data_IF_950630708977
#
_entry.id   IF_950630708977
#
_cell.length_a   1.000
_cell.length_b   1.000
_cell.length_c   1.000
_cell.angle_alpha   90.00
_cell.angle_beta   90.00
_cell.angle_gamma   90.00
#
_symmetry.space_group_name_H-M   'P 1'
#
loop_
_entity.id
_entity.type
_entity.pdbx_description
1 polymer ?
#
# COMPACT_ATOMS: atom_id res chain seq x y z
N UNK A 1 -12.59 2.35 12.34
CA UNK A 1 -11.46 3.27 12.13
C UNK A 1 -12.15 4.42 12.20
N UNK A 2 -11.65 5.39 13.08
CA UNK A 2 -11.90 6.60 13.87
C UNK A 2 -12.28 7.42 12.26
N UNK A 3 -13.08 8.62 12.19
CA UNK A 3 -13.63 9.62 11.58
C UNK A 3 -12.34 10.27 10.97
N UNK A 4 -11.38 10.59 11.53
CA UNK A 4 -9.96 11.77 11.48
C UNK A 4 -9.14 10.82 9.79
N UNK A 5 -9.35 9.32 9.98
CA UNK A 5 -8.61 8.79 9.48
C UNK A 5 -9.06 7.89 8.04
N UNK A 6 -10.31 7.99 8.08
CA UNK A 6 -11.45 7.32 7.06
C UNK A 6 -12.07 8.60 6.12
N UNK A 7 -11.36 7.96 5.00
CA UNK A 7 -11.97 8.66 4.01
C UNK A 7 -13.82 8.20 3.17
N UNK A 8 -14.17 9.31 2.91
CA UNK A 8 -15.78 9.01 2.68
C UNK A 8 -15.85 7.82 1.61
N UNK A 9 -15.48 7.24 0.86
CA UNK A 9 -14.96 6.33 -0.48
C UNK A 9 -15.09 5.11 0.63
N UNK A 10 -14.48 5.03 1.11
CA UNK A 10 -13.75 3.90 1.86
C UNK A 10 -14.92 3.55 2.80
N UNK A 11 -15.27 4.53 4.03
CA UNK A 11 -16.05 4.63 4.87
C UNK A 11 -17.64 3.81 4.09
N UNK A 12 -17.99 4.17 2.95
CA UNK A 12 -18.61 4.06 2.77
C UNK A 12 -19.30 2.19 2.31
N UNK A 13 -18.18 1.60 1.97
CA UNK A 13 -18.00 0.33 2.16
C UNK A 13 -17.84 -0.20 2.96
N UNK A 14 -17.77 0.53 3.78
CA UNK A 14 -17.86 -0.41 5.50
C UNK A 14 -18.65 -0.26 6.21
N UNK A 15 -19.70 0.91 5.58
CA UNK A 15 -20.94 1.09 6.53
C UNK A 15 -21.88 -0.28 6.69
N UNK A 16 -22.77 0.33 7.91
CA UNK A 16 -23.68 -0.71 8.11
C UNK A 16 -25.29 -0.80 7.13
N UNK A 17 -25.14 0.14 6.56
CA UNK A 17 -26.01 0.35 5.72
C UNK A 17 -25.36 -0.21 4.14
N UNK A 18 -24.12 -0.08 3.81
CA UNK A 18 -24.21 -0.61 2.82
C UNK A 18 -23.82 -2.24 2.83
N UNK A 19 -23.70 -2.92 4.06
CA UNK A 19 -23.36 -3.94 4.53
C UNK A 19 -24.79 -4.77 4.24
N UNK A 20 -25.93 -3.78 4.99
CA UNK A 20 -27.66 -4.78 4.79
C UNK A 20 -27.54 -4.31 3.39
N UNK A 21 -27.42 -3.48 2.68
CA UNK A 21 -27.99 -3.86 1.29
C UNK A 21 -27.11 -5.01 0.73
N UNK A 22 -26.23 -5.14 0.82
CA UNK A 22 -25.48 -6.11 0.27
C UNK A 22 -26.23 -7.60 0.88
N UNK A 23 -26.52 -7.52 2.00
CA UNK A 23 -27.25 -8.88 2.41
C UNK A 23 -28.58 -9.49 1.98
N UNK A 24 -29.36 -8.04 1.39
CA UNK A 24 -30.22 -8.43 0.75
C UNK A 24 -29.86 -8.43 -1.00
N UNK A 25 -28.53 -7.83 -1.34
CA UNK A 25 -28.32 -8.47 -2.72
C UNK A 25 -28.08 -10.02 -2.73
N UNK A 26 -27.20 -10.60 -1.94
CA UNK A 26 -27.21 -11.94 -1.67
C UNK A 26 -28.33 -12.88 -1.10
N UNK A 27 -28.98 -12.83 -0.22
CA UNK A 27 -30.51 -13.24 -0.31
C UNK A 27 -30.99 -13.52 -1.73
N UNK A 28 -31.38 -12.07 -2.19
CA UNK A 28 -32.09 -12.03 -3.49
C UNK A 28 -31.66 -12.58 -4.54
N UNK A 29 -30.09 -12.76 -4.76
CA UNK A 29 -29.72 -13.60 -6.02
C UNK A 29 -29.49 -15.03 -5.57
N UNK A 30 -30.06 -15.63 -4.46
CA UNK A 30 -30.08 -17.12 -4.24
C UNK A 30 -31.71 -17.19 -4.39
N UNK A 31 -32.74 -16.48 -3.90
CA UNK A 31 -33.70 -16.55 -3.85
C UNK A 31 -34.67 -16.51 -6.00
N UNK A 32 -33.45 -15.96 -6.65
CA UNK A 32 -33.27 -15.66 -7.94
C UNK A 32 -32.81 -16.89 -8.62
N UNK A 33 -31.67 -17.48 -8.43
CA UNK A 33 -31.71 -18.94 -8.53
C UNK A 33 -32.71 -20.06 -8.94
N UNK A 34 -33.60 -19.97 -7.33
CA UNK A 34 -34.18 -20.74 -7.32
C UNK A 34 -35.75 -20.53 -7.80
N UNK A 35 -36.00 -19.36 -8.44
CA UNK A 35 -37.11 -18.91 -9.14
C UNK A 35 -37.00 -19.50 -10.17
N UNK A 36 -35.70 -19.32 -10.65
CA UNK A 36 -35.38 -19.76 -12.52
C UNK A 36 -35.65 -21.61 -12.21
N UNK A 37 -35.14 -22.15 -11.23
CA UNK A 37 -35.83 -23.91 -11.04
C UNK A 37 -37.34 -23.99 -10.87
N UNK A 38 -38.23 -22.94 -10.65
CA UNK A 38 -39.22 -22.96 -10.51
C UNK A 38 -40.03 -23.25 -8.78
N UNK A 39 -38.54 -22.94 -8.02
CA UNK A 39 -38.88 -23.15 -6.49
C UNK A 39 -39.26 -22.04 -5.81
N UNK A 40 -39.66 -20.92 -6.99
CA UNK A 40 -40.21 -19.95 -5.87
C UNK A 40 -41.34 -19.11 -6.87
N UNK A 41 -42.48 -19.23 -6.54
CA UNK A 41 -43.58 -18.07 -7.47
C UNK A 41 -42.56 -17.24 -8.10
N UNK A 42 -43.86 -16.44 -8.90
CA UNK A 42 -42.53 -15.08 -9.67
C UNK A 42 -43.69 -13.96 -8.67
N UNK A 43 -44.56 -13.89 -8.44
CA UNK A 43 -44.88 -13.20 -7.56
C UNK A 43 -44.32 -12.84 -6.17
N UNK A 44 -43.95 -14.14 -5.25
CA UNK A 44 -43.43 -14.32 -4.11
C UNK A 44 -41.67 -13.43 -4.97
N UNK A 45 -40.85 -13.66 -5.78
CA UNK A 45 -40.06 -13.04 -5.95
C UNK A 45 -39.65 -11.90 -6.30
N UNK A 46 -40.88 -11.18 -7.26
CA UNK A 46 -41.07 -9.74 -6.99
C UNK A 46 -41.21 -8.95 -5.58
N UNK A 47 -42.06 -9.86 -4.31
CA UNK A 47 -42.23 -8.99 -3.36
C UNK A 47 -40.70 -8.96 -3.18
N UNK A 48 -39.62 -10.13 -2.84
CA UNK A 48 -38.85 -9.87 -1.97
C UNK A 48 -37.75 -9.05 -3.12
N UNK A 49 -37.93 -8.57 -4.19
CA UNK A 49 -36.92 -8.03 -4.51
C UNK A 49 -37.36 -6.64 -4.47
N UNK A 50 -39.19 -6.14 -4.28
CA UNK A 50 -39.67 -4.62 -4.27
C UNK A 50 -39.20 -4.23 -2.53
N UNK A 51 -38.76 -5.39 -1.85
CA UNK A 51 -39.05 -5.42 -0.32
C UNK A 51 -37.75 -4.00 -0.23
N UNK A 52 -37.94 -3.33 0.70
CA UNK A 52 -36.60 -2.02 1.16
C UNK A 52 -35.99 -3.05 1.92
N UNK A 53 -34.30 -1.93 1.84
CA UNK A 53 -33.48 -2.63 2.84
C UNK A 53 -33.61 -1.74 4.28
N UNK A 54 -33.60 -3.36 5.03
CA UNK A 54 -33.65 -2.39 6.57
C UNK A 54 -32.80 -1.77 6.66
N UNK A 55 -33.72 -0.64 7.99
CA UNK A 55 -32.83 0.24 8.44
C UNK A 55 -32.09 -0.12 9.62
N UNK A 56 -30.88 0.07 9.99
CA UNK A 56 -29.69 -0.09 10.81
C UNK A 56 -30.28 -0.12 11.70
N UNK A 57 -31.30 0.94 12.32
CA UNK A 57 -32.11 1.14 13.66
C UNK A 57 -32.88 -0.14 14.04
N UNK A 58 -33.58 -0.84 13.41
CA UNK A 58 -34.65 -1.69 13.16
C UNK A 58 -33.60 -3.06 13.40
N UNK A 59 -32.65 -3.38 12.88
CA UNK A 59 -31.95 -4.02 12.98
C UNK A 59 -31.51 -4.35 14.74
N UNK A 60 -30.69 -3.07 15.03
CA UNK A 60 -30.60 -2.90 16.41
C UNK A 60 -31.08 -2.99 17.45
N UNK A 61 -32.75 -3.05 16.84
CA UNK A 61 -33.50 -3.12 17.98
C UNK A 61 -33.71 -5.01 18.40
N UNK A 62 -33.62 -5.60 17.05
CA UNK A 62 -34.12 -6.81 16.76
C UNK A 62 -32.90 -7.84 17.34
N UNK A 63 -31.59 -7.23 17.38
CA UNK A 63 -30.62 -8.06 18.12
C UNK A 63 -30.49 -7.88 19.36
N UNK A 64 -30.92 -6.57 19.97
CA UNK A 64 -30.65 -6.20 21.25
C UNK A 64 -31.77 -7.49 21.58
N UNK A 65 -32.80 -7.91 21.12
CA UNK A 65 -33.60 -8.80 21.78
C UNK A 65 -33.30 -10.16 21.49
N UNK A 66 -32.92 -10.44 20.21
CA UNK A 66 -32.39 -11.81 19.80
C UNK A 66 -31.38 -12.25 19.76
N UNK A 67 -30.48 -11.37 19.92
CA UNK A 67 -28.61 -11.32 20.23
C UNK A 67 -27.86 -12.35 19.61
N UNK A 68 -28.51 -12.00 17.90
CA UNK A 68 -28.33 -12.43 16.59
C UNK A 68 -28.07 -12.06 15.68
N UNK A 69 -26.85 -11.40 15.14
CA UNK A 69 -27.22 -10.08 14.27
C UNK A 69 -27.53 -10.71 12.40
N UNK A 70 -27.33 -11.98 12.11
CA UNK A 70 -27.89 -12.29 10.83
C UNK A 70 -29.89 -12.04 10.91
N UNK A 71 -30.03 -13.15 12.33
CA UNK A 71 -31.21 -13.58 12.55
C UNK A 71 -31.85 -12.16 13.08
N UNK A 72 -31.06 -10.78 13.43
CA UNK A 72 -32.07 -9.85 13.63
C UNK A 72 -32.14 -8.90 11.88
N UNK A 73 -31.37 -9.24 11.17
CA UNK A 73 -31.62 -9.05 9.99
C UNK A 73 -32.56 -9.45 9.03
N UNK A 74 -32.87 -10.80 9.13
CA UNK A 74 -33.26 -11.57 8.36
C UNK A 74 -34.88 -11.27 8.87
N UNK A 75 -35.09 -11.70 10.29
CA UNK A 75 -36.49 -10.78 10.48
C UNK A 75 -36.80 -9.65 10.26
N UNK A 76 -35.88 -8.19 10.80
CA UNK A 76 -36.39 -6.58 9.79
C UNK A 76 -36.60 -7.19 8.23
N UNK A 77 -35.89 -7.70 7.82
CA UNK A 77 -35.94 -7.56 6.08
C UNK A 77 -37.38 -8.68 6.28
N UNK A 78 -37.45 -10.03 6.69
CA UNK A 78 -38.89 -10.73 6.06
C UNK A 78 -40.40 -9.42 6.67
N UNK A 79 -39.95 -8.67 7.70
CA UNK A 79 -41.22 -7.30 8.17
C UNK A 79 -41.39 -6.75 6.64
N UNK A 80 -40.59 -6.28 5.55
CA UNK A 80 -41.19 -5.46 4.54
C UNK A 80 -41.09 -6.56 3.29
N UNK A 81 -41.12 -7.64 3.42
CA UNK A 81 -40.92 -9.16 2.47
C UNK A 81 -42.45 -9.65 2.92
N UNK A 82 -43.20 -9.33 3.91
CA UNK A 82 -44.26 -10.63 4.31
C UNK A 82 -44.39 -12.01 3.96
N UNK A 83 -45.40 -12.30 3.38
CA UNK A 83 -45.44 -13.52 3.25
C UNK A 83 -44.33 -14.30 2.45
N UNK A 84 -43.97 -13.63 1.57
CA UNK A 84 -43.03 -14.10 0.34
C UNK A 84 -41.98 -14.43 1.63
N UNK A 85 -41.13 -14.16 2.82
CA UNK A 85 -40.08 -14.53 3.29
C UNK A 85 -39.97 -15.48 3.81
N UNK A 86 -40.50 -16.45 3.86
CA UNK A 86 -40.15 -17.78 3.22
C UNK A 86 -39.61 -18.66 2.28
N UNK A 87 -39.34 -17.63 1.58
CA UNK A 87 -38.59 -17.98 0.28
C UNK A 87 -36.84 -17.52 0.84
N UNK A 88 -36.70 -16.65 1.74
CA UNK A 88 -35.29 -15.94 2.13
C UNK A 88 -34.30 -16.70 2.94
N UNK A 89 -33.48 -16.69 2.80
CA UNK A 89 -32.32 -17.57 3.71
C UNK A 89 -32.48 -19.51 3.98
N UNK A 90 -33.40 -19.26 2.53
CA UNK A 90 -33.85 -20.98 2.74
C UNK A 90 -32.70 -22.06 2.04
N UNK A 91 -32.31 -22.64 2.78
CA UNK A 91 -31.08 -23.78 3.57
C UNK A 91 -29.68 -23.01 3.31
N UNK A 92 -29.44 -21.55 3.69
CA UNK A 92 -28.13 -21.05 4.11
C UNK A 92 -28.25 -21.30 5.51
N UNK A 93 -26.86 -20.84 5.65
CA UNK A 93 -26.23 -21.14 7.09
C UNK A 93 -25.89 -19.11 7.29
N UNK A 94 -26.00 -18.31 8.66
CA UNK A 94 -25.16 -17.16 9.02
C UNK A 94 -24.07 -17.10 8.16
N UNK A 95 -23.19 -18.18 7.66
CA UNK A 95 -21.79 -17.26 6.96
C UNK A 95 -21.86 -17.06 6.18
N UNK A 96 -22.76 -18.08 5.20
CA UNK A 96 -22.76 -17.97 3.42
C UNK A 96 -23.51 -16.63 3.12
N UNK A 97 -24.37 -16.07 3.95
CA UNK A 97 -24.22 -14.36 3.99
C UNK A 97 -23.68 -13.70 4.09
N UNK A 98 -22.38 -14.17 5.65
CA UNK A 98 -21.27 -12.89 6.10
C UNK A 98 -20.12 -13.07 5.28
N UNK A 99 -19.77 -14.64 5.01
CA UNK A 99 -18.96 -14.31 4.16
C UNK A 99 -18.76 -13.68 2.31
N UNK A 100 -19.90 -14.10 1.82
CA UNK A 100 -20.41 -13.61 0.97
C UNK A 100 -20.47 -11.63 0.44
N UNK A 101 -21.14 -11.72 1.26
CA UNK A 101 -21.10 -9.83 1.41
C UNK A 101 -19.65 -9.77 2.10
N UNK A 102 -18.78 -9.69 2.90
CA UNK A 102 -17.65 -9.66 3.20
C UNK A 102 -16.48 -9.44 1.78
N UNK A 103 -16.72 -10.64 1.35
CA UNK A 103 -16.28 -10.76 0.29
C UNK A 103 -16.03 -9.37 -1.17
N UNK A 104 -17.72 -9.39 -1.22
CA UNK A 104 -18.26 -8.03 -2.40
C UNK A 104 -17.83 -7.05 -1.51
N UNK A 105 -17.91 -6.40 -0.13
CA UNK A 105 -17.05 -5.62 0.45
C UNK A 105 -15.15 -5.16 0.17
N UNK A 106 -14.90 -6.71 0.60
CA UNK A 106 -13.08 -6.63 0.29
C UNK A 106 -12.96 -6.65 -1.37
N UNK A 107 -13.23 -6.97 -2.44
CA UNK A 107 -13.19 -6.78 -3.80
C UNK A 107 -13.51 -5.12 -4.07
N UNK A 108 -14.15 -4.54 -3.26
CA UNK A 108 -15.03 -3.03 -3.78
C UNK A 108 -13.51 -2.37 -3.00
N UNK A 109 -13.37 -2.56 -1.83
CA UNK A 109 -12.42 -2.12 -1.07
C UNK A 109 -10.81 -2.24 -2.06
N UNK A 110 -10.24 -3.43 -2.55
CA UNK A 110 -9.17 -3.56 -3.28
C UNK A 110 -9.34 -2.98 -4.50
N UNK A 111 -10.19 -2.77 -5.16
CA UNK A 111 -10.67 -1.87 -6.10
C UNK A 111 -10.66 -0.42 -6.32
N UNK A 112 -10.89 0.61 -4.95
CA UNK A 112 -10.66 1.56 -4.84
C UNK A 112 -9.23 1.61 -4.50
N UNK A 113 -8.21 0.78 -3.55
CA UNK A 113 -7.14 0.62 -3.07
C UNK A 113 -6.07 1.01 -4.03
N UNK A 114 -6.55 -0.03 -5.53
CA UNK A 114 -5.64 -0.16 -6.80
C UNK A 114 -5.63 1.50 -7.37
N UNK A 115 -6.87 1.85 -7.52
CA UNK A 115 -7.07 3.03 -8.14
C UNK A 115 -6.17 4.24 -7.34
N UNK A 116 -6.24 4.00 -6.00
CA UNK A 116 -4.97 4.68 -5.25
C UNK A 116 -3.50 4.80 -5.46
N UNK A 117 -3.41 3.22 -5.68
CA UNK A 117 -1.64 3.18 -6.15
C UNK A 117 -1.72 3.40 -7.22
N UNK A 118 -2.44 3.47 -8.23
CA UNK A 118 -2.20 3.63 -10.18
C UNK A 118 -2.01 5.34 -9.92
N UNK A 119 -2.59 6.21 -9.03
CA UNK A 119 -2.32 7.33 -8.66
C UNK A 119 -0.80 7.87 -8.23
N UNK A 120 -0.83 7.08 -7.27
CA UNK A 120 0.68 7.50 -6.53
C UNK A 120 1.95 7.03 -7.30
N UNK A 121 1.90 5.58 -8.03
CA UNK A 121 2.60 5.55 -9.07
C UNK A 121 2.65 6.89 -10.17
N UNK A 122 1.52 6.61 -11.00
CA UNK A 122 1.73 7.68 -11.79
C UNK A 122 2.65 9.37 -11.66
N UNK A 123 2.14 9.90 -9.80
CA UNK A 123 3.18 11.57 -9.65
C UNK A 123 4.44 10.64 -9.06
N UNK A 124 4.52 9.51 -9.00
CA UNK A 124 6.18 8.87 -8.48
C UNK A 124 6.79 8.91 -9.58
N UNK A 125 6.51 8.63 -10.53
CA UNK A 125 6.98 8.33 -11.77
C UNK A 125 6.98 10.05 -12.51
N UNK A 126 6.03 10.81 -12.81
CA UNK A 126 6.09 11.87 -13.35
C UNK A 126 7.20 12.96 -12.55
N UNK A 127 6.91 12.57 -11.44
CA UNK A 127 8.32 13.34 -9.77
C UNK A 127 9.79 13.16 -10.40
N UNK A 128 9.81 11.79 -10.51
CA UNK A 128 11.00 10.75 -11.16
C UNK A 128 11.94 11.53 -12.41
N UNK A 129 10.70 11.24 -13.24
CA UNK A 129 11.35 12.23 -14.41
C UNK A 129 11.52 13.55 -14.76
N UNK A 130 10.84 14.27 -13.71
CA UNK A 130 11.03 15.82 -13.73
C UNK A 130 12.68 16.00 -12.83
N UNK A 131 12.98 15.01 -12.16
CA UNK A 131 14.06 15.35 -11.47
C UNK A 131 15.24 14.32 -11.76
N UNK A 132 15.08 13.84 -13.44
CA UNK A 132 16.03 12.84 -13.66
C UNK A 132 17.37 13.45 -13.58
N UNK A 133 17.71 14.53 -13.94
CA UNK A 133 18.77 15.09 -13.81
C UNK A 133 18.97 15.94 -13.00
N UNK A 134 18.55 16.18 -11.87
CA UNK A 134 18.67 16.63 -10.42
C UNK A 134 19.78 15.81 -9.54
N UNK A 135 20.86 16.49 -9.66
CA UNK A 135 21.94 15.50 -9.03
C UNK A 135 21.96 15.88 -7.61
N UNK A 136 22.26 15.04 -6.52
CA UNK A 136 22.56 14.67 -5.65
C UNK A 136 23.24 13.56 -4.79
N UNK A 137 23.30 14.20 -3.36
CA UNK A 137 24.46 13.26 -2.83
C UNK A 137 23.61 12.28 -2.47
N UNK A 138 24.29 10.60 -2.80
CA UNK A 138 23.69 9.53 -2.12
C UNK A 138 24.52 9.03 -0.86
N UNK A 139 23.29 8.71 -0.26
CA UNK A 139 24.17 8.64 1.32
C UNK A 139 23.60 6.57 1.53
N UNK A 140 24.83 5.87 1.91
CA UNK A 140 24.63 4.88 2.65
C UNK A 140 24.99 4.44 4.16
N UNK A 141 24.16 3.52 5.29
CA UNK A 141 24.08 4.29 6.33
C UNK A 141 24.48 4.90 7.29
N UNK A 142 23.83 6.28 6.41
CA UNK A 142 23.13 7.40 7.11
C UNK A 142 24.91 7.98 6.39
N UNK A 143 25.54 7.95 5.65
CA UNK A 143 27.19 8.47 5.47
C UNK A 143 27.13 9.08 3.74
N UNK A 144 27.39 10.03 3.22
CA UNK A 144 27.62 10.46 2.11
C UNK A 144 28.48 9.35 1.58
N UNK A 145 28.11 8.58 0.16
CA UNK A 145 28.86 8.12 -0.91
C UNK A 145 28.52 8.76 -2.07
N UNK A 146 28.57 8.07 -3.24
CA UNK A 146 28.20 8.43 -4.57
C UNK A 146 27.25 9.47 -5.11
N UNK A 147 27.73 10.30 -5.92
CA UNK A 147 26.46 11.50 -6.87
C UNK A 147 25.27 10.06 -7.32
N UNK A 148 24.00 10.68 -7.05
CA UNK A 148 22.81 10.12 -7.43
C UNK A 148 22.17 11.25 -8.43
N UNK A 149 20.87 10.55 -8.71
CA UNK A 149 20.13 12.03 -9.01
C UNK A 149 18.47 11.39 -7.95
N UNK A 150 18.05 12.68 -7.87
CA UNK A 150 16.82 12.67 -7.46
C UNK A 150 15.48 11.44 -7.63
N UNK A 151 15.74 11.99 -9.30
CA UNK A 151 15.09 11.56 -9.77
C UNK A 151 15.62 9.31 -9.60
N UNK A 152 16.15 9.14 -9.70
CA UNK A 152 16.52 7.56 -8.95
C UNK A 152 16.24 7.30 -7.83
N UNK A 153 16.10 7.96 -6.98
CA UNK A 153 15.57 7.98 -5.55
C UNK A 153 14.08 7.74 -5.23
N UNK A 154 13.49 8.55 -6.39
CA UNK A 154 11.58 8.06 -6.96
C UNK A 154 11.74 7.26 -7.39
N UNK A 155 12.36 7.09 -8.72
CA UNK A 155 12.03 5.76 -9.34
C UNK A 155 12.06 4.50 -8.90
N UNK A 156 12.85 4.76 -7.87
CA UNK A 156 12.54 2.92 -6.97
C UNK A 156 11.69 2.91 -6.04
N UNK A 157 11.22 4.17 -5.75
CA UNK A 157 9.69 4.15 -5.06
C UNK A 157 8.32 3.68 -5.92
N UNK A 158 8.59 4.26 -6.99
CA UNK A 158 7.90 4.67 -8.27
C UNK A 158 7.63 2.58 -8.38
N UNK A 159 8.84 1.69 -8.43
CA UNK A 159 8.53 0.66 -9.04
C UNK A 159 8.29 -0.57 -7.42
N UNK A 160 8.20 0.26 -6.16
CA UNK A 160 8.29 -0.40 -5.20
C UNK A 160 6.23 -0.65 -5.40
N UNK A 161 5.91 0.44 -5.26
CA UNK A 161 3.98 0.43 -5.60
C UNK A 161 3.67 -0.17 -6.91
N UNK A 162 4.33 -0.05 -7.75
CA UNK A 162 4.21 -0.76 -8.99
C UNK A 162 3.71 -2.85 -8.27
N UNK A 163 4.87 -3.15 -8.02
CA UNK A 163 5.13 -4.08 -7.39
C UNK A 163 3.40 -4.80 -6.41
N UNK A 164 3.14 -3.25 -5.49
CA UNK A 164 2.37 -3.35 -4.27
C UNK A 164 0.60 -3.59 -5.23
N UNK A 165 0.79 -2.68 -6.63
CA UNK A 165 -0.73 -3.20 -7.30
C UNK A 165 -0.95 -4.39 -7.56
N UNK A 166 0.33 -5.27 -8.12
CA UNK A 166 0.21 -6.40 -8.26
C UNK A 166 0.25 -7.57 -7.06
N UNK A 167 0.55 -7.40 -6.04
CA UNK A 167 0.45 -7.98 -5.07
C UNK A 167 -1.60 -7.45 -4.41
N UNK A 168 -1.65 -6.39 -4.51
CA UNK A 168 -3.12 -6.19 -4.38
C UNK A 168 -3.87 -6.62 -5.27
N UNK A 169 -3.64 -7.23 -6.53
CA UNK A 169 -4.81 -7.81 -7.33
C UNK A 169 -4.62 -9.33 -7.58
N UNK A 170 -3.75 -9.67 -7.07
CA UNK A 170 -3.49 -10.83 -6.65
C UNK A 170 -4.30 -10.88 -5.38
N UNK A 171 -4.05 -10.77 -4.29
CA UNK A 171 -4.92 -10.93 -3.02
C UNK A 171 -6.43 -10.48 -3.08
N UNK A 172 -6.77 -9.94 -3.96
CA UNK A 172 -8.17 -9.13 -4.47
C UNK A 172 -8.68 -10.40 -5.26
N UNK A 173 -8.39 -10.89 -5.84
CA UNK A 173 -8.93 -12.23 -6.20
C UNK A 173 -9.01 -13.76 -5.44
N UNK A 174 -7.73 -13.26 -4.38
CA UNK A 174 -7.87 -14.65 -3.52
C UNK A 174 -9.40 -14.37 -2.81
N UNK A 175 -9.41 -13.26 -2.25
CA UNK A 175 -10.54 -13.25 -1.42
C UNK A 175 -12.25 -12.71 -2.55
N UNK A 176 -12.23 -12.47 -3.40
CA UNK A 176 -13.15 -12.46 -4.64
C UNK A 176 -14.06 -14.35 -4.15
N UNK A 177 -13.93 -14.46 -3.69
CA UNK A 177 -14.62 -16.24 -2.94
C UNK A 177 -15.99 -15.96 -2.63
N UNK A 178 -16.87 -16.14 -2.16
CA UNK A 178 -18.06 -16.40 -1.31
C UNK A 178 -18.34 -18.02 -1.12
N UNK A 179 -19.90 -18.33 -0.62
CA UNK A 179 -19.92 -19.80 -0.05
C UNK A 179 -21.46 -19.60 0.00
N UNK A 180 -21.67 -20.48 -1.08
CA UNK A 180 -23.73 -20.71 -0.50
C UNK A 180 -23.87 -22.32 -0.21
N UNK A 181 -23.21 -22.55 0.72
CA UNK A 181 -23.30 -24.14 0.93
C UNK A 181 -23.70 -24.99 1.93
N UNK A 182 -24.34 -24.10 2.85
CA UNK A 182 -24.92 -24.39 4.06
C UNK A 182 -24.16 -24.80 5.50
N UNK A 183 -24.25 -25.09 6.53
CA UNK A 183 -24.42 -25.43 7.99
C UNK A 183 -22.47 -25.83 7.78
N UNK A 184 -21.97 -26.70 7.02
CA UNK A 184 -21.06 -27.40 7.15
C UNK A 184 -20.26 -27.61 5.72
N UNK A 185 -20.47 -27.28 4.65
CA UNK A 185 -20.15 -27.33 3.20
C UNK A 185 -20.81 -28.15 2.31
N UNK A 186 -21.31 -28.70 2.88
CA UNK A 186 -22.10 -30.27 2.31
C UNK A 186 -23.01 -29.90 1.23
N UNK A 187 -23.72 -28.91 1.01
CA UNK A 187 -24.51 -28.81 0.39
C UNK A 187 -25.85 -29.49 0.35
N UNK A 188 -26.15 -29.95 1.19
CA UNK A 188 -27.26 -30.46 1.85
C UNK A 188 -29.02 -29.87 1.59
N UNK A 189 -29.00 -28.53 1.75
CA UNK A 189 -30.38 -28.21 1.23
C UNK A 189 -30.27 -27.36 -0.03
N UNK A 190 -28.86 -26.80 -0.30
CA UNK A 190 -29.12 -25.76 -1.61
C UNK A 190 -28.05 -26.67 -2.39
N UNK A 191 -28.33 -27.20 -3.81
CA UNK A 191 -27.00 -27.42 -4.68
C UNK A 191 -25.89 -26.95 -4.95
N UNK A 192 -24.96 -27.12 -5.63
CA UNK A 192 -23.76 -27.06 -5.94
C UNK A 192 -24.08 -25.97 -6.96
N UNK A 193 -24.55 -26.16 -7.78
CA UNK A 193 -25.61 -25.58 -9.02
C UNK A 193 -25.72 -24.07 -8.93
N UNK A 194 -26.71 -24.24 -7.07
CA UNK A 194 -27.24 -22.71 -7.04
C UNK A 194 -26.31 -21.57 -6.67
N UNK A 195 -25.21 -22.24 -5.71
CA UNK A 195 -23.82 -21.59 -5.60
C UNK A 195 -23.32 -20.93 -6.82
N UNK A 196 -22.90 -21.95 -7.84
CA UNK A 196 -22.35 -21.55 -8.85
C UNK A 196 -22.97 -20.14 -9.61
N UNK A 197 -24.24 -20.53 -9.75
CA UNK A 197 -25.18 -19.57 -10.77
C UNK A 197 -25.47 -17.98 -9.29
N UNK A 198 -25.71 -18.03 -8.44
CA UNK A 198 -25.13 -16.77 -7.09
C UNK A 198 -23.94 -16.18 -7.58
N UNK A 199 -23.00 -16.96 -7.24
CA UNK A 199 -21.53 -16.01 -7.25
C UNK A 199 -20.93 -15.83 -8.45
N UNK A 200 -21.90 -16.21 -9.56
CA UNK A 200 -21.64 -15.87 -10.53
C UNK A 200 -22.76 -14.70 -11.24
N UNK A 201 -23.61 -14.67 -10.64
CA UNK A 201 -24.39 -13.47 -10.81
C UNK A 201 -23.62 -11.99 -9.64
N UNK A 202 -22.91 -11.92 -8.46
CA UNK A 202 -22.55 -11.36 -8.06
C UNK A 202 -21.06 -11.24 -8.42
N UNK A 203 -19.95 -11.44 -9.39
CA UNK A 203 -18.97 -11.57 -9.57
C UNK A 203 -17.61 -12.27 -8.79
N UNK A 204 -18.31 -12.89 -8.34
CA UNK A 204 -17.21 -14.01 -7.04
C UNK A 204 -17.07 -15.35 -7.62
N UNK A 205 -16.23 -15.75 -7.35
CA UNK A 205 -16.10 -17.67 -7.51
C UNK A 205 -16.57 -18.22 -6.37
N UNK A 206 -16.79 -19.96 -6.61
CA UNK A 206 -17.11 -20.36 -5.13
C UNK A 206 -15.72 -20.65 -4.04
N UNK A 207 -16.01 -21.01 -3.51
CA UNK A 207 -15.11 -21.70 -2.70
C UNK A 207 -15.13 -23.17 -2.65
N UNK A 208 -13.57 -23.70 -3.28
CA UNK A 208 -13.58 -25.46 -4.07
C UNK A 208 -14.09 -26.53 -2.95
N UNK A 209 -13.34 -25.80 -1.82
CA UNK A 209 -13.88 -27.10 -0.68
C UNK A 209 -14.42 -26.40 0.78
N UNK A 210 -15.48 -25.65 0.59
CA UNK A 210 -16.44 -24.84 1.81
C UNK A 210 -16.21 -25.99 3.20
N UNK A 211 -16.38 -25.52 4.34
CA UNK A 211 -16.62 -25.69 5.90
C UNK A 211 -17.95 -24.97 5.75
N UNK A 212 -18.07 -24.52 7.14
CA UNK A 212 -19.41 -23.57 7.13
C UNK A 212 -19.08 -22.06 6.35
N UNK A 213 -17.82 -21.45 6.75
CA UNK A 213 -17.10 -20.57 6.06
C UNK A 213 -15.78 -20.30 4.67
N UNK A 214 -15.89 -19.11 4.00
CA UNK A 214 -14.60 -19.55 3.09
C UNK A 214 -13.07 -19.60 4.21
N UNK A 215 -12.15 -19.77 3.34
CA UNK A 215 -11.00 -20.09 3.96
C UNK A 215 -10.09 -18.94 4.45
N UNK A 216 -9.56 -18.67 5.92
CA UNK A 216 -8.99 -17.37 6.12
C UNK A 216 -7.80 -17.33 6.06
N UNK A 217 -6.76 -18.54 5.27
CA UNK A 217 -5.83 -17.63 5.15
C UNK A 217 -5.76 -16.80 3.65
N UNK A 218 -7.43 -16.46 2.86
CA UNK A 218 -7.34 -15.52 1.79
C UNK A 218 -7.43 -14.01 2.48
N UNK A 219 -7.80 -14.07 3.48
CA UNK A 219 -8.04 -12.68 4.44
C UNK A 219 -6.59 -12.25 4.83
N UNK A 220 -5.64 -13.71 5.48
CA UNK A 220 -4.67 -13.43 5.78
C UNK A 220 -3.89 -13.14 4.80
N UNK A 221 -4.04 -13.55 3.63
CA UNK A 221 -3.15 -13.33 2.49
C UNK A 221 -3.68 -11.50 2.11
N UNK A 222 -4.65 -11.16 2.02
CA UNK A 222 -4.80 -9.57 2.08
C UNK A 222 -4.19 -8.85 2.79
N UNK A 223 -4.28 -9.09 4.61
CA UNK A 223 -3.62 -8.11 5.15
C UNK A 223 -2.04 -8.39 5.21
N UNK A 224 -1.61 -9.52 4.79
CA UNK A 224 -0.12 -9.28 4.38
C UNK A 224 -0.10 -7.92 3.51
N UNK A 225 -0.83 -8.18 2.06
CA UNK A 225 -0.37 -7.49 0.95
C UNK A 225 -0.69 -6.36 1.23
N UNK A 226 -2.00 -5.53 1.97
CA UNK A 226 -1.91 -4.61 3.02
C UNK A 226 -0.69 -3.71 3.77
N UNK A 227 -0.06 -4.74 4.17
CA UNK A 227 0.74 -4.39 5.71
C UNK A 227 2.72 -4.57 4.16
N UNK A 228 2.37 -5.04 3.56
CA UNK A 228 3.51 -4.76 2.83
C UNK A 228 3.33 -3.67 1.81
N UNK A 229 2.00 -3.14 1.30
CA UNK A 229 2.15 -2.06 0.79
C UNK A 229 2.25 -0.40 2.02
N UNK A 230 1.88 -0.62 3.00
CA UNK A 230 1.72 -0.02 4.24
C UNK A 230 3.60 0.20 4.66
N UNK A 231 4.17 -0.92 4.37
CA UNK A 231 5.68 -0.94 4.86
C UNK A 231 6.61 0.21 3.94
N UNK A 232 6.05 0.03 2.28
CA UNK A 232 6.87 0.79 0.91
C UNK A 232 5.95 2.38 1.56
N UNK A 233 5.09 2.49 1.96
CA UNK A 233 4.08 3.71 2.34
C UNK A 233 5.51 4.22 3.22
N UNK A 234 6.11 4.02 4.44
CA UNK A 234 6.61 4.25 5.32
C UNK A 234 7.79 4.18 5.20
N UNK A 235 8.58 3.41 4.26
CA UNK A 235 9.96 3.85 3.32
C UNK A 235 10.13 4.91 2.89
N UNK A 236 8.99 5.40 1.62
CA UNK A 236 9.31 6.72 1.24
C UNK A 236 8.49 8.03 2.15
N UNK A 237 7.47 7.75 2.80
CA UNK A 237 7.89 8.79 4.31
C UNK A 237 8.97 8.87 5.30
N UNK A 238 9.92 8.12 5.11
CA UNK A 238 11.24 8.05 6.34
C UNK A 238 12.39 8.49 4.74
N UNK A 239 12.41 8.83 4.00
CA UNK A 239 13.15 9.59 2.78
C UNK A 239 12.62 10.72 3.01
N UNK A 240 11.68 10.89 2.78
CA UNK A 240 10.65 12.34 3.41
C UNK A 240 11.66 12.95 4.59
N UNK A 241 11.03 12.64 5.63
CA UNK A 241 11.84 12.82 6.81
C UNK A 241 13.13 13.11 7.23
N UNK A 242 14.41 12.45 6.14
CA UNK A 242 15.26 12.48 6.22
C UNK A 242 15.83 14.18 5.51
N UNK A 243 15.40 13.40 4.01
CA UNK A 243 15.24 14.94 3.07
C UNK A 243 15.36 16.14 4.06
N UNK A 244 13.97 16.19 4.64
CA UNK A 244 13.52 17.77 5.62
C UNK A 244 14.48 17.86 6.92
N UNK A 245 15.35 16.82 7.15
CA UNK A 245 16.30 17.38 8.52
C UNK A 245 16.66 18.81 8.30
N UNK A 246 17.21 19.35 9.19
CA UNK A 246 17.77 20.90 9.22
C UNK A 246 19.40 20.76 8.41
N UNK A 247 19.80 19.61 8.63
CA UNK A 247 21.37 19.37 8.34
C UNK A 247 21.02 19.41 6.68
N UNK A 248 20.58 18.19 6.14
CA UNK A 248 19.56 18.14 5.05
C UNK A 248 19.00 19.13 3.92
N UNK A 249 17.92 19.71 4.28
CA UNK A 249 17.11 20.10 3.68
C UNK A 249 16.97 20.11 2.02
N UNK A 250 16.67 19.00 1.58
CA UNK A 250 17.01 18.56 0.20
C UNK A 250 15.62 18.95 -0.64
N UNK A 251 15.05 17.90 0.59
CA UNK A 251 13.24 18.53 0.39
C UNK A 251 12.14 17.85 1.63
N UNK A 252 11.27 18.91 1.28
CA UNK A 252 10.35 19.15 2.04
C UNK A 252 8.67 18.76 1.82
N UNK A 253 8.06 18.21 3.11
CA UNK A 253 6.82 18.26 2.40
C UNK A 253 5.95 19.63 1.95
N UNK A 254 5.15 19.31 1.72
CA UNK A 254 4.04 20.44 1.18
C UNK A 254 3.36 21.27 2.31
N UNK A 255 3.66 22.56 2.48
CA UNK A 255 3.23 23.54 3.49
C UNK A 255 2.21 24.48 2.81
N UNK A 256 0.98 23.92 3.66
CA UNK A 256 0.01 24.97 3.17
C UNK A 256 0.11 26.63 3.30
N UNK A 257 -0.50 27.54 2.91
CA UNK A 257 -0.54 29.24 2.86
C UNK A 257 -1.67 28.86 4.24
N UNK A 258 -1.23 29.43 5.17
CA UNK A 258 -1.82 29.58 6.89
C UNK A 258 -1.94 28.97 7.98
N UNK A 259 -1.24 27.65 7.25
CA UNK A 259 -0.82 26.45 7.99
C UNK A 259 0.31 26.75 9.17
N UNK A 260 0.34 26.11 10.30
CA UNK A 260 1.00 26.26 11.69
C UNK A 260 1.62 25.02 11.47
N UNK A 261 3.02 24.98 11.75
CA UNK A 261 4.02 24.50 11.49
C UNK A 261 4.52 23.59 12.89
N UNK A 262 4.24 24.85 14.00
CA UNK A 262 4.75 24.57 14.93
C UNK A 262 3.89 25.52 16.02
N UNK A 263 3.57 25.33 17.51
CA UNK A 263 3.50 25.86 18.31
C UNK A 263 3.85 26.75 19.19
N UNK A 264 4.95 26.79 19.25
CA UNK A 264 6.49 27.55 19.95
C UNK A 264 6.87 27.89 19.15
N UNK A 265 7.56 27.36 18.06
CA UNK A 265 8.62 28.24 17.12
C UNK A 265 7.81 28.65 15.74
N UNK A 266 7.29 29.53 14.90
CA UNK A 266 6.72 29.85 13.88
C UNK A 266 7.18 29.73 12.26
N UNK A 267 8.59 29.55 12.54
CA UNK A 267 9.73 29.00 11.31
C UNK A 267 9.65 27.47 11.09
N UNK A 268 9.37 26.32 12.00
CA UNK A 268 10.00 25.69 12.45
C UNK A 268 8.34 24.54 11.30
N UNK A 269 8.81 24.20 10.54
CA UNK A 269 8.29 23.32 9.30
C UNK A 269 8.36 21.46 9.57
N UNK A 270 7.44 20.72 10.39
CA UNK A 270 7.40 19.21 11.15
C UNK A 270 6.96 18.68 9.44
N UNK A 271 7.66 17.93 9.49
CA UNK A 271 6.73 16.41 8.56
C UNK A 271 5.60 15.49 9.04
N UNK A 272 5.03 16.62 9.34
CA UNK A 272 3.77 15.88 10.27
C UNK A 272 2.94 14.39 9.37
N UNK A 273 2.89 14.61 8.03
CA UNK A 273 2.36 13.79 7.37
C UNK A 273 3.55 12.79 7.00
N UNK A 274 4.36 13.17 6.48
CA UNK A 274 5.15 11.86 6.75
C UNK A 274 5.80 11.16 8.18
N UNK A 275 5.89 11.49 9.03
CA UNK A 275 5.15 10.81 10.83
C UNK A 275 4.22 10.42 10.67
N UNK A 276 2.76 10.37 10.87
CA UNK A 276 1.56 9.91 10.37
C UNK A 276 1.51 8.71 9.47
N UNK A 277 2.19 9.11 8.44
CA UNK A 277 2.57 7.66 7.13
C UNK A 277 3.00 6.59 8.00
N UNK A 278 4.36 7.19 8.99
CA UNK A 278 5.01 6.23 9.56
C UNK A 278 4.03 5.08 10.83
N UNK A 279 3.65 5.87 11.59
CA UNK A 279 3.03 5.70 12.29
C UNK A 279 1.55 4.58 11.75
N UNK A 280 0.96 4.87 10.79
CA UNK A 280 -0.31 4.06 9.82
C UNK A 280 0.70 2.58 9.37
N UNK A 281 1.30 2.72 8.98
CA UNK A 281 2.69 1.48 8.81
C UNK A 281 2.65 0.67 9.94
N UNK A 282 2.17 1.06 11.42
CA UNK A 282 2.37 0.16 12.00
C UNK A 282 1.09 -0.28 12.74
N UNK A 283 0.30 0.23 12.32
CA UNK A 283 -1.26 -0.32 12.17
C UNK A 283 -1.26 -1.65 11.64
N UNK A 284 -1.15 -1.46 9.98
CA UNK A 284 -1.24 -2.27 9.18
C UNK A 284 -0.20 -4.11 9.08
N UNK A 285 0.71 -3.66 10.31
CA UNK A 285 1.25 -4.56 10.63
C UNK A 285 1.16 -5.58 11.68
N UNK A 286 -0.06 -4.84 12.52
CA UNK A 286 -0.52 -5.19 13.73
C UNK A 286 -1.60 -6.09 13.44
N UNK A 287 -2.70 -5.64 12.03
CA UNK A 287 -3.49 -6.45 11.38
C UNK A 287 -3.14 -7.18 10.55
N UNK A 288 -1.91 -7.57 9.97
CA UNK A 288 -1.40 -8.39 9.41
C UNK A 288 -0.96 -9.99 10.01
N UNK A 289 -0.68 -9.18 11.58
CA UNK A 289 -0.50 -10.78 12.47
C UNK A 289 -1.81 -11.37 13.00
N UNK A 290 -3.03 -10.40 13.47
CA UNK A 290 -4.43 -11.02 13.47
C UNK A 290 -5.00 -11.48 12.67
N UNK A 291 -4.83 -11.71 11.21
CA UNK A 291 -5.18 -12.12 9.97
C UNK A 291 -4.73 -13.66 10.14
N UNK A 292 -3.56 -13.49 10.25
CA UNK A 292 -2.90 -15.02 10.60
C UNK A 292 -2.78 -15.74 11.57
N UNK A 293 -3.52 -15.16 12.55
CA UNK A 293 -4.01 -15.88 13.84
C UNK A 293 -5.35 -16.66 13.52
N UNK A 294 -6.21 -15.86 12.71
CA UNK A 294 -7.32 -16.04 12.22
C UNK A 294 -7.38 -17.42 11.34
N UNK A 295 -6.47 -17.79 10.66
CA UNK A 295 -6.75 -19.16 9.72
C UNK A 295 -6.79 -20.68 10.55
N UNK A 296 -6.59 -20.76 11.72
CA UNK A 296 -6.77 -21.61 12.52
C UNK A 296 -7.39 -21.43 13.12
N UNK A 297 -8.86 -22.33 12.57
CA UNK A 297 -10.28 -22.14 13.11
C UNK A 297 -10.09 -23.41 13.70
N UNK A 298 -10.95 -24.00 14.63
CA UNK A 298 -11.67 -25.42 14.87
C UNK A 298 -12.60 -25.86 14.43
N UNK A 299 -12.69 -27.14 13.83
CA UNK A 299 -13.34 -27.95 12.79
C UNK A 299 -13.46 -26.96 11.20
N UNK A 300 -15.37 -27.35 11.20
CA UNK A 300 -15.86 -26.83 10.36
C UNK A 300 -15.58 -25.20 10.66
N UNK A 301 -15.75 -24.53 11.42
CA UNK A 301 -15.45 -23.11 11.87
C UNK A 301 -15.97 -23.34 14.14
N UNK A 302 -14.83 -22.53 14.30
CA UNK A 302 -15.33 -21.60 15.82
C UNK A 302 -15.79 -20.21 15.39
N UNK A 303 -15.95 -19.08 16.16
CA UNK A 303 -16.37 -18.06 16.06
C UNK A 303 -15.24 -16.81 16.45
N UNK A 304 -13.88 -17.51 16.67
CA UNK A 304 -12.76 -16.79 17.31
C UNK A 304 -12.39 -15.62 16.34
N UNK A 305 -12.19 -15.99 14.74
CA UNK A 305 -11.66 -15.29 13.74
C UNK A 305 -12.92 -13.94 14.08
N UNK A 306 -14.38 -14.03 14.05
CA UNK A 306 -15.35 -13.16 13.68
C UNK A 306 -15.47 -11.65 14.37
N UNK A 307 -14.57 -11.75 15.47
CA UNK A 307 -14.62 -10.28 16.31
C UNK A 307 -13.68 -9.63 15.80
N UNK A 308 -12.58 -10.46 15.36
CA UNK A 308 -10.93 -9.57 14.39
C UNK A 308 -11.43 -9.47 13.58
N UNK A 309 -11.66 -10.19 12.92
CA UNK A 309 -12.07 -9.42 10.92
C UNK A 309 -13.32 -8.53 11.19
N UNK A 310 -14.40 -8.12 12.20
CA UNK A 310 -15.12 -6.67 12.45
C UNK A 310 -14.10 -5.84 12.40
N UNK A 311 -13.01 -5.85 13.12
CA UNK A 311 -12.03 -4.81 13.08
C UNK A 311 -11.23 -4.65 12.17
N UNK A 312 -10.39 -5.89 12.22
CA UNK A 312 -8.87 -5.82 11.34
C UNK A 312 -9.14 -5.16 9.66
N UNK A 313 -10.25 -5.75 9.40
CA UNK A 313 -10.46 -5.77 7.71
C UNK A 313 -10.73 -5.02 7.46
N UNK A 314 -11.50 -4.30 8.35
CA UNK A 314 -11.91 -2.61 7.69
C UNK A 314 -11.08 -1.52 8.00
N UNK A 315 -10.59 -1.68 9.02
CA UNK A 315 -9.68 -0.76 9.50
C UNK A 315 -8.00 -1.07 8.67
N UNK A 316 -8.04 -1.83 8.11
CA UNK A 316 -6.70 -2.13 7.31
C UNK A 316 -7.27 -1.20 5.93
N UNK A 317 -8.25 -1.93 5.64
CA UNK A 317 -8.54 -1.02 4.23
C UNK A 317 -8.66 0.61 4.42
N UNK A 318 -9.19 0.76 5.66
CA UNK A 318 -9.58 2.64 5.89
C UNK A 318 -8.15 3.02 6.00
N UNK A 319 -6.98 2.53 6.54
CA UNK A 319 -5.53 2.94 7.19
C UNK A 319 -4.80 3.11 6.13
N UNK A 320 -5.04 2.18 5.13
CA UNK A 320 -4.60 2.33 3.56
C UNK A 320 -4.81 2.79 2.63
N UNK A 321 -6.26 2.74 2.85
CA UNK A 321 -6.79 3.80 1.55
C UNK A 321 -6.59 5.55 2.04
N UNK A 322 -6.65 6.34 3.55
CA UNK A 322 -6.21 7.20 3.47
C UNK A 322 -4.54 7.59 3.66
N UNK A 323 -3.72 6.64 3.87
CA UNK A 323 -2.28 6.56 4.03
C UNK A 323 -1.83 6.61 2.35
N UNK A 324 -2.45 5.91 1.36
CA UNK A 324 -2.02 6.31 -0.10
C UNK A 324 -2.34 7.39 -0.54
N UNK A 325 -3.26 8.42 -0.05
CA UNK A 325 -4.17 9.60 -0.50
C UNK A 325 -3.66 10.56 0.23
N UNK A 326 -2.60 10.18 1.39
CA UNK A 326 -1.26 10.95 1.97
C UNK A 326 -0.22 10.95 1.42
N UNK A 327 0.14 9.89 0.99
CA UNK A 327 1.24 9.94 0.07
C UNK A 327 1.22 10.29 -1.27
N UNK A 328 0.03 10.03 -1.73
CA UNK A 328 0.00 11.16 -3.04
C UNK A 328 0.11 12.56 -3.17
N UNK A 329 -0.66 12.88 -1.96
CA UNK A 329 -0.45 14.43 -2.13
C UNK A 329 1.27 14.65 -1.30
N UNK A 330 1.63 14.30 -0.64
CA UNK A 330 2.92 14.14 -0.64
C UNK A 330 3.84 14.17 -1.35
N UNK A 331 4.02 13.55 -2.42
CA UNK A 331 4.86 13.16 -3.44
C UNK A 331 4.55 14.09 -4.40
N UNK A 332 3.19 14.60 -4.89
CA UNK A 332 2.94 15.71 -5.37
C UNK A 332 3.41 17.08 -5.37
N UNK A 333 3.00 17.50 -3.99
CA UNK A 333 3.56 18.70 -3.85
C UNK A 333 4.88 18.88 -2.90
N UNK A 334 5.95 17.65 -3.43
CA UNK A 334 6.89 17.73 -2.81
C UNK A 334 7.65 18.68 -2.99
N UNK A 335 7.91 20.00 -1.74
CA UNK A 335 9.24 20.57 -2.20
C UNK A 335 10.52 20.61 -2.44
N UNK A 336 10.86 20.26 -3.62
CA UNK A 336 12.21 19.69 -4.24
C UNK A 336 13.43 21.45 -3.93
N UNK A 337 14.96 21.09 -3.47
CA UNK A 337 15.99 22.27 -3.62
C UNK A 337 16.90 21.41 -4.23
N UNK A 338 16.93 21.70 -5.26
CA UNK A 338 18.21 21.35 -6.64
C UNK A 338 19.75 22.21 -6.08
N UNK A 339 19.27 23.01 -5.56
CA UNK A 339 20.45 24.13 -5.34
C UNK A 339 20.88 23.42 -3.63
N UNK A 340 20.19 23.27 -2.69
CA UNK A 340 20.86 22.47 -1.79
C UNK A 340 21.49 21.34 -2.12
N UNK A 341 20.61 19.92 -2.59
CA UNK A 341 20.96 19.32 -3.11
C UNK A 341 22.78 19.02 -3.97
N UNK A 342 22.91 20.13 -4.80
CA UNK A 342 24.15 20.67 -5.27
C UNK A 342 24.68 21.04 -3.96
N UNK A 343 24.82 21.85 -3.39
CA UNK A 343 25.56 22.33 -2.15
C UNK A 343 26.12 21.10 -1.30
N UNK A 344 24.98 20.40 -0.91
CA UNK A 344 25.45 19.26 -0.16
C UNK A 344 26.40 18.11 -0.82
N UNK A 345 26.01 17.79 -2.07
CA UNK A 345 27.14 17.01 -2.62
C UNK A 345 28.37 17.81 -2.87
N UNK A 346 28.70 19.33 -2.87
CA UNK A 346 29.89 20.06 -3.18
C UNK A 346 30.70 19.98 -1.56
N UNK A 347 29.86 19.81 -0.84
CA UNK A 347 30.39 20.13 0.75
C UNK A 347 31.38 18.66 1.04
N UNK A 348 30.81 17.60 0.27
CA UNK A 348 31.63 16.09 0.28
C UNK A 348 33.35 16.62 -0.30
N UNK A 349 33.39 17.83 -0.85
CA UNK A 349 35.21 18.43 -1.30
C UNK A 349 35.79 17.10 -1.89
N UNK A 350 34.52 16.80 -2.83
CA UNK A 350 34.70 15.75 -3.68
C UNK A 350 35.50 14.06 -3.32
N UNK A 351 35.16 14.36 -2.15
CA UNK A 351 35.15 12.84 -1.56
C UNK A 351 33.84 11.44 -2.23
N UNK A 352 32.95 12.58 -2.52
CA UNK A 352 31.81 11.09 -3.42
C UNK A 352 32.77 10.50 -4.55
N UNK A 353 33.46 11.54 -5.01
CA UNK A 353 34.01 10.93 -6.61
C UNK A 353 35.72 9.95 -5.97
N UNK A 354 35.79 9.78 -4.83
CA UNK A 354 36.96 8.57 -4.33
C UNK A 354 36.99 7.45 -5.00
N UNK A 355 36.00 6.65 -5.29
CA UNK A 355 35.77 5.39 -6.01
C UNK A 355 36.41 5.76 -7.79
N UNK A 356 35.62 6.82 -8.02
CA UNK A 356 36.57 6.93 -9.61
C UNK A 356 37.64 7.40 -9.75
N UNK A 357 38.00 8.02 -8.54
CA UNK A 357 39.58 8.32 -8.32
C UNK A 357 40.92 7.21 -8.53
N UNK A 358 40.02 6.32 -7.72
CA UNK A 358 40.63 5.09 -7.79
C UNK A 358 40.75 4.37 -9.09
N UNK A 359 39.96 3.98 -9.92
CA UNK A 359 39.51 3.50 -11.17
C UNK A 359 40.75 3.78 -11.93
N UNK A 360 40.31 5.79 -12.13
CA UNK A 360 41.59 6.07 -13.27
C UNK A 360 42.89 6.27 -12.62
N UNK A 361 43.45 5.62 -11.89
CA UNK A 361 44.65 5.02 -11.24
C UNK A 361 44.92 3.68 -11.56
N UNK A 362 43.62 3.00 -11.38
CA UNK A 362 44.45 1.89 -12.13
C UNK A 362 44.19 1.69 -13.49
N UNK A 363 43.17 2.10 -14.04
CA UNK A 363 43.65 2.35 -15.48
C UNK A 363 44.47 2.85 -16.18
N UNK A 364 45.01 4.42 -15.24
CA UNK A 364 46.65 4.73 -15.75
C UNK A 364 47.89 3.58 -15.44
N UNK A 365 47.90 2.65 -14.72
CA UNK A 365 48.47 1.56 -15.04
C UNK A 365 48.71 0.96 -13.29
N UNK A 366 48.39 1.76 -12.27
CA UNK A 366 48.58 1.09 -10.68
C UNK A 366 48.20 0.09 -10.56
N UNK A 367 49.24 -0.80 -9.74
CA UNK A 367 48.38 -1.50 -8.98
C UNK A 367 47.05 -1.22 -7.98
N UNK A 368 46.09 -1.73 -7.87
CA UNK A 368 45.00 -1.53 -7.32
C UNK A 368 45.08 -1.02 -5.45
N UNK A 369 46.11 -2.37 -5.27
CA UNK A 369 46.90 -1.91 -3.80
C UNK A 369 46.96 -0.45 -3.64
N UNK A 370 48.43 0.11 -3.92
CA UNK A 370 48.73 1.35 -4.44
C UNK A 370 47.63 2.32 -4.27
N UNK A 371 46.95 2.44 -5.85
CA UNK A 371 45.71 3.27 -5.88
C UNK A 371 45.22 3.35 -4.67
N UNK A 372 44.91 2.15 -4.07
CA UNK A 372 43.91 2.60 -3.04
C UNK A 372 44.49 3.00 -1.68
N UNK A 373 45.51 2.76 -1.25
CA UNK A 373 46.13 3.56 -0.40
C UNK A 373 46.64 4.69 -0.67
N UNK A 374 46.93 5.47 -2.12
CA UNK A 374 47.03 6.59 -2.34
C UNK A 374 45.36 7.59 -1.99
N UNK A 375 44.71 7.17 -2.78
CA UNK A 375 43.34 7.66 -2.51
C UNK A 375 43.03 7.55 -0.99
N UNK A 376 43.42 6.63 -0.02
CA UNK A 376 42.63 6.46 1.01
C UNK A 376 43.69 7.63 2.28
N UNK A 377 44.92 7.87 1.67
CA UNK A 377 45.72 9.13 2.31
C UNK A 377 44.77 10.48 1.83
N UNK A 378 44.94 10.61 0.51
CA UNK A 378 44.41 11.93 -0.04
C UNK A 378 42.51 12.11 0.98
N UNK A 379 42.24 11.12 0.68
CA UNK A 379 40.67 11.40 1.20
C UNK A 379 40.28 11.33 2.83
N UNK A 380 41.22 10.88 3.64
CA UNK A 380 41.75 10.73 5.22
C UNK A 380 42.14 11.93 5.33
N UNK A 381 43.13 12.85 4.75
CA UNK A 381 43.64 14.40 4.78
C UNK A 381 42.25 15.28 4.14
N UNK A 382 41.94 14.76 3.43
CA UNK A 382 40.10 15.84 2.57
C UNK A 382 39.15 15.76 4.34
N UNK A 383 39.29 14.37 4.70
CA UNK A 383 38.19 14.18 5.69
C UNK A 383 38.62 15.21 7.18
N UNK A 384 39.62 15.53 7.36
CA UNK A 384 40.32 15.89 8.39
C UNK A 384 40.45 17.49 8.31
N UNK A 385 39.96 17.73 6.91
CA UNK A 385 39.77 19.87 6.30
C UNK A 385 41.56 20.10 6.36
N UNK A 386 42.12 18.94 5.72
CA UNK A 386 43.57 19.68 5.55
C UNK A 386 43.68 19.75 3.69
N UNK A 387 42.51 19.90 3.51
CA UNK A 387 42.21 20.69 1.80
C UNK A 387 41.16 19.51 1.02
N UNK A 388 41.03 20.01 -0.28
CA UNK A 388 39.90 19.82 -1.12
C UNK A 388 40.76 17.95 -1.35
N UNK A 389 40.01 17.40 -1.66
CA UNK A 389 40.42 15.67 -2.10
C UNK A 389 41.10 15.93 -3.30
N UNK A 390 40.56 16.03 -4.17
CA UNK A 390 41.14 16.59 -5.92
C UNK A 390 42.80 17.03 -5.27
N UNK A 391 43.23 18.13 -4.81
CA UNK A 391 44.35 18.73 -4.90
C UNK A 391 45.34 17.80 -3.89
N UNK A 392 44.38 17.00 -2.80
CA UNK A 392 45.34 16.05 -1.76
C UNK A 392 46.25 15.05 -2.55
N UNK A 393 45.10 14.44 -3.56
CA UNK A 393 45.10 13.23 -4.07
C UNK A 393 46.56 13.58 -5.17
N UNK A 394 45.98 14.86 -6.00
CA UNK A 394 47.30 15.51 -6.51
C UNK A 394 48.53 15.19 -6.05
N UNK A 395 48.82 15.61 -4.44
CA UNK A 395 49.82 15.96 -4.02
C UNK A 395 50.76 14.85 -3.39
N UNK A 396 49.94 13.15 -4.25
CA UNK A 396 50.42 12.00 -3.40
C UNK A 396 51.46 11.61 -4.43
N UNK A 397 52.22 11.18 -4.25
CA UNK A 397 54.18 10.44 -4.98
C UNK A 397 53.82 9.89 -6.17
N UNK A 398 53.74 10.43 -7.37
CA UNK A 398 53.22 9.79 -8.64
C UNK A 398 51.89 10.05 -9.24
N UNK A 399 51.15 10.25 -8.21
CA UNK A 399 50.01 10.46 -9.10
C UNK A 399 49.91 11.17 -10.05
N UNK A 400 50.69 12.53 -9.85
CA UNK A 400 50.67 13.92 -10.75
C UNK A 400 51.21 13.39 -12.17
N UNK A 401 52.01 12.19 -12.54
CA UNK A 401 52.34 11.48 -13.46
C UNK A 401 51.69 10.52 -13.66
N UNK A 402 51.39 9.70 -13.22
CA UNK A 402 50.54 8.74 -13.99
C UNK A 402 48.96 9.41 -14.97
N UNK A 403 48.22 10.66 -13.53
CA UNK A 403 47.16 10.59 -13.94
C UNK A 403 47.07 12.37 -14.52
N UNK A 404 47.06 12.85 -15.75
CA UNK A 404 46.61 14.19 -16.21
C UNK A 404 45.43 14.30 -15.44
N UNK A 405 45.93 16.09 -15.04
CA UNK A 405 45.02 17.03 -14.06
C UNK A 405 43.42 17.04 -14.99
N UNK A 406 43.13 17.16 -16.07
CA UNK A 406 41.81 16.86 -16.87
C UNK A 406 41.13 15.43 -16.78
N UNK A 407 42.11 14.44 -16.50
CA UNK A 407 41.36 13.09 -16.56
C UNK A 407 40.99 12.82 -15.05
N UNK A 408 41.36 13.59 -14.27
CA UNK A 408 41.06 13.33 -12.63
C UNK A 408 39.74 13.95 -12.42
N UNK A 409 39.88 15.18 -13.45
CA UNK A 409 38.44 15.96 -13.23
C UNK A 409 37.84 15.55 -14.07
N UNK A 410 37.65 15.07 -15.21
CA UNK A 410 36.61 14.47 -15.45
C UNK A 410 35.87 13.00 -14.46
N UNK A 411 37.13 12.13 -13.81
CA UNK A 411 36.54 11.38 -13.24
C UNK A 411 35.84 11.17 -11.79
N UNK A 412 36.33 13.21 -11.54
CA UNK A 412 35.71 13.11 -9.92
C UNK A 412 34.09 14.35 -10.69
N UNK A 413 33.49 14.51 -11.99
CA UNK A 413 32.50 14.64 -12.67
C UNK A 413 31.47 14.26 -11.74
N UNK A 414 30.46 14.35 -10.98
CA UNK A 414 29.12 13.93 -10.84
C UNK A 414 28.47 13.40 -11.30
N UNK A 415 28.50 14.54 -12.85
CA UNK A 415 27.62 13.80 -14.17
C UNK A 415 27.87 12.10 -14.67
N UNK A 416 29.15 11.77 -14.67
CA UNK A 416 29.65 10.83 -14.90
C UNK A 416 29.37 9.33 -14.11
N UNK A 417 28.59 9.46 -12.73
CA UNK A 417 28.23 8.86 -12.08
C UNK A 417 26.80 7.93 -12.42
N UNK A 418 25.87 8.75 -13.18
CA UNK A 418 24.73 8.90 -13.30
C UNK A 418 24.35 8.60 -15.10
N UNK A 419 25.75 8.53 -15.83
CA UNK A 419 25.65 8.56 -17.15
C UNK A 419 24.34 7.10 -17.56
N UNK A 420 25.06 5.74 -16.98
CA UNK A 420 24.11 4.69 -17.26
C UNK A 420 23.26 5.17 -16.67
N UNK A 421 22.77 5.40 -16.07
CA UNK A 421 21.23 5.49 -15.66
C UNK A 421 19.97 5.46 -16.49
N UNK A 422 20.13 5.93 -17.96
CA UNK A 422 19.22 6.14 -18.76
C UNK A 422 17.94 4.65 -19.04
N UNK A 423 19.25 3.48 -19.33
CA UNK A 423 17.66 2.00 -19.06
C UNK A 423 16.65 2.11 -17.62
N UNK A 424 16.66 2.55 -16.41
CA UNK A 424 15.76 2.92 -15.49
C UNK A 424 14.78 3.91 -15.97
N UNK A 425 15.27 4.50 -16.01
CA UNK A 425 14.26 6.26 -16.73
C UNK A 425 13.25 5.27 -17.74
N UNK A 426 13.85 4.49 -19.02
CA UNK A 426 13.22 4.09 -19.71
C UNK A 426 12.20 2.93 -19.51
N UNK A 427 12.81 1.89 -18.07
CA UNK A 427 11.84 1.27 -17.62
C UNK A 427 10.13 1.78 -17.00
N UNK A 428 10.68 3.15 -16.40
CA UNK A 428 10.20 3.92 -15.52
C UNK A 428 8.66 4.60 -16.29
N UNK A 429 9.45 5.09 -17.77
CA UNK A 429 8.43 5.79 -18.64
C UNK A 429 7.41 4.16 -19.30
N UNK A 430 7.68 3.09 -18.98
CA UNK A 430 7.07 2.25 -19.81
C UNK A 430 5.88 2.08 -18.42
N UNK A 431 5.92 2.36 -17.27
CA UNK A 431 5.11 2.45 -16.09
C UNK A 431 3.86 2.63 -16.36
N UNK A 432 3.11 2.02 -16.46
CA UNK A 432 1.22 2.42 -16.96
C UNK A 432 0.26 2.84 -15.58
#
# INVERSE_FOLDING_TARGET
MIPRYTLPEMGAIWSEATRFRLFVEVEVAVVRARARRGLVPADDLAAIEDAPVPAPERVHLLDAELHHDVIAFLTAYGEGVGEAARHVHYGMTSSDLLDTTLALQLTRACDLLARRLDRLVGALRDRALEHRDTLCLGRTHGVAAEPTTFGLKLAGHAFAFDRDRRRLAAARDAVAVGTISGAVGTYANLPAEIEAEVLKELGLAPEPAPTQVVARDRHAELLAALAVAGADVERLATEVRHLQRTEVREAEEPFAEGQKGSSAMPHKRNPIVAERLVGMARLLRGYAVAGLEDVALWHERDISHSAVERVALPDACCVLDYALERAHWLVAGLRVSPERMRANLEASGGLAGSSAALLALVDAGWARENAYLAVQRAAMAAWEGKGGFRDLLLAEPGVAEALAVPDLDAALDPARFVAGAGPVFERLEALR
#
